data_IF_289421542272
#
_entry.id   IF_289421542272
#
_cell.length_a   1.000
_cell.length_b   1.000
_cell.length_c   1.000
_cell.angle_alpha   90.00
_cell.angle_beta   90.00
_cell.angle_gamma   90.00
#
_symmetry.space_group_name_H-M   'P 1'
#
loop_
_entity.id
_entity.type
_entity.pdbx_description
1 polymer ?
#
# COMPACT_ATOMS: atom_id res chain seq x y z
N UNK A 1 5.59 1.67 15.55
CA UNK A 1 5.51 1.48 14.15
C UNK A 1 5.50 2.64 13.39
N UNK A 2 6.27 2.60 12.60
CA UNK A 2 6.07 4.06 11.75
C UNK A 2 5.24 4.81 11.32
N UNK A 3 5.26 5.92 11.47
CA UNK A 3 4.51 6.97 10.90
C UNK A 3 4.14 6.38 9.31
N UNK A 4 5.26 5.96 8.81
CA UNK A 4 5.17 5.65 7.34
C UNK A 4 4.61 3.94 7.16
N UNK A 5 4.69 3.25 8.13
CA UNK A 5 3.79 1.58 8.63
C UNK A 5 2.55 1.94 8.71
N UNK A 6 2.29 3.21 9.05
CA UNK A 6 0.78 3.63 9.53
C UNK A 6 0.10 4.06 8.34
N UNK A 7 0.60 4.71 7.45
CA UNK A 7 0.36 5.29 6.04
C UNK A 7 0.10 4.05 5.25
N UNK A 8 1.22 3.00 4.97
CA UNK A 8 0.74 1.51 4.31
C UNK A 8 -0.60 1.19 4.76
N UNK A 9 -0.55 0.76 6.35
CA UNK A 9 -1.40 0.51 6.30
C UNK A 9 -2.87 1.03 6.27
N UNK A 10 -3.36 2.17 6.28
CA UNK A 10 -4.58 2.63 5.80
C UNK A 10 -4.68 2.25 4.34
N UNK A 11 -3.59 2.36 3.31
CA UNK A 11 -3.68 1.94 1.90
C UNK A 11 -4.25 0.29 2.18
N UNK A 12 -3.58 -0.46 2.60
CA UNK A 12 -3.63 -1.74 2.93
C UNK A 12 -5.48 -2.16 3.10
N UNK A 13 -5.85 -1.41 4.25
CA UNK A 13 -7.00 -1.46 4.55
C UNK A 13 -8.22 -1.14 3.58
N UNK A 14 -7.44 0.48 2.86
CA UNK A 14 -8.74 0.97 1.89
C UNK A 14 -9.09 -0.43 0.72
N UNK A 15 -7.92 -0.97 0.55
CA UNK A 15 -7.74 -2.45 -0.63
C UNK A 15 -8.91 -3.24 0.53
N UNK A 16 -8.10 -3.72 1.52
CA UNK A 16 -9.07 -5.31 1.70
C UNK A 16 -10.41 -4.34 1.90
N UNK A 17 -11.21 -3.34 2.40
CA UNK A 17 -12.68 -3.29 2.60
C UNK A 17 -13.09 -2.43 1.31
N UNK A 18 -12.78 -2.71 0.04
CA UNK A 18 -13.32 -2.34 -0.88
C UNK A 18 -13.39 -0.78 -1.44
N UNK A 19 -12.20 0.09 -0.65
CA UNK A 19 -12.58 1.22 -1.00
C UNK A 19 -13.68 1.74 -0.48
N UNK A 20 -13.85 3.06 -0.97
CA UNK A 20 -15.54 4.00 -0.68
C UNK A 20 -16.60 3.05 -1.53
N UNK A 21 -16.84 1.86 -1.15
CA UNK A 21 -17.76 1.10 -1.54
C UNK A 21 -19.13 1.13 -0.53
N UNK A 22 -20.19 0.64 -0.72
CA UNK A 22 -21.76 0.56 0.28
C UNK A 22 -21.32 -1.09 0.66
N UNK A 23 -21.11 -0.80 2.28
CA UNK A 23 -20.91 -2.84 2.75
C UNK A 23 -21.99 -3.48 2.34
N UNK A 24 -22.69 -3.50 1.46
CA UNK A 24 -23.52 -4.10 0.99
C UNK A 24 -23.41 -4.71 -0.38
N UNK A 25 -22.95 -3.55 -1.12
CA UNK A 25 -22.84 -3.83 -2.73
C UNK A 25 -21.40 -4.99 -2.58
N UNK A 26 -21.76 -6.02 -3.63
CA UNK A 26 -20.40 -7.00 -3.92
C UNK A 26 -19.84 -6.16 -4.83
N UNK A 27 -18.37 -6.41 -4.18
CA UNK A 27 -16.93 -5.92 -4.53
C UNK A 27 -16.38 -7.03 -5.96
N UNK A 28 -16.34 -6.59 -7.17
CA UNK A 28 -15.77 -7.71 -8.19
C UNK A 28 -14.04 -7.58 -8.35
N UNK A 29 -13.71 -8.68 -8.31
CA UNK A 29 -12.26 -9.31 -8.44
C UNK A 29 -11.42 -7.78 -9.09
N UNK A 30 -12.18 -7.41 -10.27
CA UNK A 30 -11.30 -6.20 -10.85
C UNK A 30 -11.19 -4.95 -10.25
N UNK A 31 -12.35 -4.70 -9.68
CA UNK A 31 -12.32 -3.50 -8.27
C UNK A 31 -11.30 -3.65 -7.26
N UNK A 32 -10.98 -4.76 -6.58
CA UNK A 32 -10.23 -5.17 -6.17
C UNK A 32 -8.82 -4.90 -6.34
N UNK A 33 -8.23 -5.01 -7.87
CA UNK A 33 -7.05 -5.18 -8.53
C UNK A 33 -6.99 -3.55 -8.76
N UNK A 34 -7.76 -3.26 -9.13
CA UNK A 34 -7.57 -1.82 -9.88
C UNK A 34 -7.26 -0.80 -8.46
N UNK A 35 -7.96 -0.87 -6.84
CA UNK A 35 -7.27 -0.35 -5.74
C UNK A 35 -6.27 -0.66 -5.83
N UNK A 36 -5.70 -1.59 -5.15
CA UNK A 36 -4.48 -2.79 -5.07
C UNK A 36 -3.33 -1.66 -6.18
N UNK A 37 -3.26 -2.22 -7.71
CA UNK A 37 -3.10 -0.88 -8.48
C UNK A 37 -2.76 -0.01 -8.01
N UNK A 38 -4.12 1.26 -7.78
CA UNK A 38 -4.01 2.67 -7.33
C UNK A 38 -2.55 2.96 -6.24
N UNK A 39 -2.94 2.13 -4.90
CA UNK A 39 -2.23 2.07 -3.50
C UNK A 39 -0.93 1.45 -4.38
N UNK A 40 -0.88 0.60 -4.76
CA UNK A 40 0.85 0.54 -4.71
C UNK A 40 1.55 1.26 -5.49
N UNK A 41 1.12 1.94 -7.15
CA UNK A 41 1.67 3.20 -7.22
C UNK A 41 2.00 4.50 -6.31
N UNK A 42 1.03 4.89 -6.06
CA UNK A 42 0.88 5.82 -4.76
C UNK A 42 1.74 5.64 -3.99
N UNK A 43 2.33 4.56 -3.33
CA UNK A 43 3.10 4.13 -2.22
C UNK A 43 4.70 3.89 -3.22
N UNK A 44 4.49 3.60 -4.37
CA UNK A 44 6.16 3.47 -4.82
C UNK A 44 6.40 4.97 -5.00
N UNK A 45 5.87 5.99 -5.35
CA UNK A 45 5.66 7.67 -5.57
C UNK A 45 6.59 8.36 -4.24
N UNK A 46 6.32 7.40 -2.93
CA UNK A 46 6.85 8.28 -1.93
C UNK A 46 8.30 7.59 -1.44
N UNK A 47 9.18 9.15 -1.29
CA UNK A 47 10.50 8.87 -1.09
C UNK A 47 10.91 7.67 -0.12
N UNK A 48 9.87 8.24 1.65
CA UNK A 48 10.41 6.74 1.74
C UNK A 48 10.36 5.08 1.92
N UNK A 49 9.41 5.01 0.82
CA UNK A 49 9.34 3.62 0.11
C UNK A 49 10.41 3.03 -0.71
N UNK A 50 11.17 4.61 -1.25
CA UNK A 50 11.95 4.41 -2.08
C UNK A 50 13.34 3.93 -1.53
N UNK A 51 13.65 4.64 -0.39
CA UNK A 51 14.66 4.24 0.08
C UNK A 51 14.39 2.67 0.71
N UNK A 52 13.55 1.96 1.65
CA UNK A 52 13.13 0.74 1.55
C UNK A 52 13.60 -0.26 0.97
N UNK A 53 13.12 0.33 -0.45
CA UNK A 53 13.63 -0.80 -1.78
C UNK A 53 15.13 -0.63 -2.08
N UNK A 54 15.69 0.34 -2.25
CA UNK A 54 16.86 0.66 -1.97
C UNK A 54 17.92 -0.07 -1.11
N UNK A 55 17.82 0.40 0.13
CA UNK A 55 17.82 -0.13 1.19
C UNK A 55 18.02 -2.01 1.33
N UNK A 56 16.77 -2.62 0.94
CA UNK A 56 16.09 -3.91 0.38
C UNK A 56 17.68 -4.33 -0.20
N UNK A 57 17.89 -4.04 -1.39
CA UNK A 57 18.48 -4.11 -2.30
C UNK A 57 20.01 -4.14 -2.34
N UNK A 58 20.69 -2.86 -1.55
CA UNK A 58 21.68 -2.46 -1.43
C UNK A 58 22.17 -3.70 -0.43
N UNK A 59 21.20 -4.03 0.72
CA UNK A 59 22.41 -4.45 2.07
C UNK A 59 21.50 -6.13 2.29
N UNK A 60 20.54 -6.33 1.56
CA UNK A 60 19.49 -7.34 1.71
C UNK A 60 18.51 -7.00 3.27
N UNK A 61 18.76 -5.90 3.90
CA UNK A 61 17.76 -5.43 5.04
C UNK A 61 16.61 -4.57 4.75
N UNK A 62 15.44 -4.99 5.52
CA UNK A 62 14.57 -3.76 5.17
C UNK A 62 14.74 -2.56 6.42
N UNK A 63 15.18 -1.16 5.88
CA UNK A 63 14.69 -0.38 6.19
C UNK A 63 13.41 0.04 7.29
N UNK A 64 13.37 0.56 8.29
CA UNK A 64 12.61 0.94 9.12
C UNK A 64 12.83 2.02 9.24
N UNK A 65 11.59 3.18 8.68
CA UNK A 65 11.62 4.60 8.63
C UNK A 65 10.01 5.23 8.79
#
# INVERSE_FOLDING_TARGET
MSEHDAVIGRHLARVLTGGECSPITPVTEQHVLDLEREAFLTLCGMEKTQDRMQAILMTGKPLRN
#
